data_IF_858449009571
#
_entry.id   IF_858449009571
#
_cell.length_a   1.000
_cell.length_b   1.000
_cell.length_c   1.000
_cell.angle_alpha   90.00
_cell.angle_beta   90.00
_cell.angle_gamma   90.00
#
_symmetry.space_group_name_H-M   'P 1'
#
loop_
_entity.id
_entity.type
_entity.pdbx_description
1 polymer ?
#
# COMPACT_ATOMS: atom_id res chain seq x y z
N UNK A 1 -9.77 -51.06 -22.81
CA UNK A 1 -11.05 -51.08 -22.73
C UNK A 1 -11.15 -50.58 -20.82
N UNK A 2 -12.43 -50.02 -20.39
CA UNK A 2 -12.56 -48.80 -21.05
C UNK A 2 -12.57 -47.10 -20.07
N UNK A 3 -12.71 -46.00 -20.71
CA UNK A 3 -13.04 -44.70 -20.23
C UNK A 3 -12.81 -44.09 -18.58
N UNK A 4 -12.15 -43.84 -17.65
CA UNK A 4 -12.27 -42.79 -16.81
C UNK A 4 -12.82 -41.64 -17.59
N UNK A 5 -13.99 -41.30 -16.40
CA UNK A 5 -14.49 -39.99 -17.19
C UNK A 5 -14.50 -39.08 -16.20
N UNK A 6 -13.85 -37.69 -17.06
CA UNK A 6 -13.97 -36.41 -16.81
C UNK A 6 -14.80 -35.86 -16.08
N UNK A 7 -14.62 -35.67 -14.91
CA UNK A 7 -15.77 -34.27 -13.93
C UNK A 7 -14.72 -33.54 -13.94
N UNK A 8 -15.01 -32.40 -14.91
CA UNK A 8 -14.75 -31.10 -14.74
C UNK A 8 -14.77 -30.26 -13.58
N UNK A 9 -13.89 -29.87 -12.51
CA UNK A 9 -14.47 -29.28 -11.52
C UNK A 9 -14.17 -27.55 -11.83
N UNK A 10 -15.41 -26.69 -11.68
CA UNK A 10 -15.89 -25.34 -11.88
C UNK A 10 -15.06 -24.61 -11.05
N UNK A 11 -14.12 -23.38 -11.32
CA UNK A 11 -13.65 -22.39 -10.44
C UNK A 11 -14.97 -21.67 -9.58
N UNK A 12 -15.25 -21.83 -7.92
CA UNK A 12 -16.33 -20.87 -7.86
C UNK A 12 -15.65 -19.74 -8.08
N UNK A 13 -16.29 -18.97 -7.48
CA UNK A 13 -16.04 -16.95 -7.83
C UNK A 13 -15.77 -16.48 -6.42
N UNK A 14 -14.76 -15.73 -7.04
CA UNK A 14 -14.01 -14.84 -5.64
C UNK A 14 -14.74 -13.91 -4.97
N UNK A 15 -14.29 -13.51 -4.05
CA UNK A 15 -15.20 -12.78 -2.94
C UNK A 15 -13.99 -12.00 -2.27
N UNK A 16 -14.86 -10.75 -2.60
CA UNK A 16 -14.48 -9.17 -2.08
C UNK A 16 -15.58 -7.95 -2.78
N UNK A 17 -16.52 -8.18 -1.70
CA UNK A 17 -17.59 -7.56 -1.86
C UNK A 17 -16.93 -6.49 -0.65
N UNK A 18 -16.55 -5.23 -1.31
CA UNK A 18 -16.70 -3.53 -1.35
C UNK A 18 -18.20 -3.01 -1.21
N UNK A 19 -18.49 -1.80 -0.59
CA UNK A 19 -19.89 -1.87 -0.66
C UNK A 19 -19.54 -1.37 -1.66
N UNK A 20 -21.07 -0.87 -2.86
CA UNK A 20 -21.66 -0.17 -3.92
C UNK A 20 -23.17 0.15 -3.28
N UNK A 21 -24.23 0.50 -4.21
CA UNK A 21 -24.98 1.25 -4.82
C UNK A 21 -25.90 1.76 -3.10
N UNK A 22 -27.07 2.45 -3.53
CA UNK A 22 -27.58 2.80 -4.71
C UNK A 22 -27.84 4.11 -5.58
N UNK A 23 -28.01 4.33 -7.03
CA UNK A 23 -29.24 4.90 -7.56
C UNK A 23 -29.25 4.89 -9.07
N UNK A 24 -30.54 5.19 -9.57
CA UNK A 24 -31.02 5.43 -10.91
C UNK A 24 -31.10 4.80 -11.72
N UNK A 25 -31.79 3.69 -11.84
CA UNK A 25 -33.09 3.31 -13.04
C UNK A 25 -32.87 3.35 -14.29
N UNK A 26 -33.05 1.49 -15.25
CA UNK A 26 -33.50 1.75 -16.31
C UNK A 26 -34.84 1.76 -16.76
N UNK A 27 -35.37 2.46 -17.81
CA UNK A 27 -36.86 2.29 -17.97
C UNK A 27 -37.25 2.46 -19.28
N UNK A 28 -37.86 1.50 -20.24
CA UNK A 28 -38.45 1.81 -21.54
C UNK A 28 -38.22 2.78 -22.23
N UNK A 29 -37.63 1.51 -23.55
CA UNK A 29 -37.90 2.22 -24.90
C UNK A 29 -39.29 2.35 -25.57
N UNK A 30 -39.37 4.07 -25.28
CA UNK A 30 -40.70 4.98 -25.70
C UNK A 30 -40.89 5.70 -26.78
N UNK A 31 -41.34 4.82 -28.48
CA UNK A 31 -41.16 5.70 -29.28
C UNK A 31 -42.57 6.83 -29.42
N UNK A 32 -42.16 8.53 -29.34
CA UNK A 32 -43.41 8.94 -29.93
C UNK A 32 -42.27 10.29 -30.30
N UNK A 33 -42.99 10.68 -31.88
CA UNK A 33 -42.97 11.71 -32.84
C UNK A 33 -43.60 12.57 -33.08
N UNK A 34 -42.72 13.98 -33.01
CA UNK A 34 -43.48 15.15 -33.31
C UNK A 34 -42.21 16.63 -33.56
N UNK A 35 -42.09 17.60 -33.97
CA UNK A 35 -42.43 17.96 -34.56
C UNK A 35 -41.33 19.73 -33.94
N UNK A 36 -40.39 19.87 -34.98
CA UNK A 36 -39.79 21.16 -34.58
C UNK A 36 -40.61 22.62 -34.41
N UNK A 37 -40.15 23.48 -34.01
CA UNK A 37 -39.55 24.67 -34.83
C UNK A 37 -38.30 25.23 -34.28
N UNK A 38 -37.47 25.59 -35.55
CA UNK A 38 -36.14 26.14 -34.94
C UNK A 38 -36.26 27.74 -34.90
N UNK A 39 -35.40 28.06 -34.13
CA UNK A 39 -35.02 29.38 -33.17
C UNK A 39 -33.42 29.61 -33.20
N UNK A 40 -33.24 30.50 -33.69
CA UNK A 40 -32.01 31.46 -34.27
C UNK A 40 -31.28 32.44 -33.47
N UNK A 41 -30.28 32.36 -32.76
CA UNK A 41 -29.61 33.13 -31.81
C UNK A 41 -28.45 33.51 -32.25
N UNK A 42 -28.05 34.59 -32.24
CA UNK A 42 -27.17 35.45 -32.99
C UNK A 42 -25.86 35.79 -31.97
N UNK A 43 -24.30 35.14 -32.70
CA UNK A 43 -23.02 35.52 -32.23
C UNK A 43 -22.86 37.25 -32.44
N UNK A 44 -22.45 37.92 -31.24
CA UNK A 44 -21.82 39.03 -30.87
C UNK A 44 -20.40 38.82 -31.46
N UNK A 45 -19.52 39.92 -32.36
CA UNK A 45 -18.20 40.05 -32.53
C UNK A 45 -17.51 40.74 -31.66
N UNK A 46 -15.89 40.45 -31.30
CA UNK A 46 -15.15 41.37 -30.52
C UNK A 46 -13.76 40.92 -30.92
N UNK A 47 -13.36 41.68 -31.23
CA UNK A 47 -11.61 41.87 -31.53
C UNK A 47 -11.20 42.73 -31.38
N UNK A 48 -9.87 42.61 -30.73
CA UNK A 48 -8.83 43.82 -30.14
C UNK A 48 -7.68 43.12 -30.68
N UNK A 49 -6.17 44.39 -31.09
CA UNK A 49 -5.14 43.45 -32.10
C UNK A 49 -3.91 43.55 -30.97
N UNK A 50 -2.91 42.71 -31.31
CA UNK A 50 -1.82 42.60 -31.15
C UNK A 50 -1.04 43.48 -32.38
N UNK A 51 0.38 44.59 -31.79
CA UNK A 51 1.40 45.34 -33.15
C UNK A 51 1.95 44.09 -33.53
N UNK A 52 2.41 44.57 -35.02
CA UNK A 52 3.24 43.67 -35.71
C UNK A 52 4.42 44.94 -35.99
N UNK A 53 5.85 44.17 -35.41
CA UNK A 53 6.89 44.52 -35.69
C UNK A 53 6.87 43.84 -37.47
N UNK A 54 7.91 44.41 -38.24
CA UNK A 54 9.11 44.21 -39.74
C UNK A 54 10.52 44.09 -39.36
N UNK A 55 10.91 42.98 -39.79
CA UNK A 55 12.44 42.64 -40.52
C UNK A 55 12.78 42.07 -41.20
N UNK A 56 13.64 41.78 -41.79
CA UNK A 56 14.52 41.89 -43.23
C UNK A 56 15.81 42.01 -43.25
N UNK A 57 16.62 40.46 -44.53
CA UNK A 57 15.88 39.89 -45.11
C UNK A 57 15.94 38.07 -44.65
N UNK A 58 16.62 37.19 -44.88
CA UNK A 58 17.44 37.18 -46.38
C UNK A 58 17.27 36.09 -46.62
N UNK A 59 18.71 35.54 -46.94
CA UNK A 59 18.50 33.92 -47.84
C UNK A 59 19.94 32.99 -47.33
N UNK A 60 19.67 31.98 -47.60
CA UNK A 60 20.90 30.91 -47.71
C UNK A 60 20.07 29.29 -47.77
N UNK A 61 20.60 28.61 -49.07
CA UNK A 61 19.98 27.51 -49.30
C UNK A 61 20.62 26.10 -49.57
N UNK A 62 21.14 25.12 -48.46
CA UNK A 62 21.37 23.90 -48.70
C UNK A 62 20.54 22.98 -47.32
N UNK A 63 20.01 22.05 -47.85
CA UNK A 63 20.72 20.82 -48.10
C UNK A 63 21.41 20.11 -47.18
N UNK A 64 21.24 19.30 -46.42
CA UNK A 64 21.39 17.80 -46.44
C UNK A 64 20.65 17.05 -45.22
N UNK A 65 20.31 15.48 -45.37
CA UNK A 65 19.86 15.14 -44.63
C UNK A 65 20.29 14.26 -43.20
N UNK A 66 19.83 14.54 -41.78
CA UNK A 66 19.95 14.16 -40.91
C UNK A 66 19.17 13.28 -39.91
N UNK A 67 18.86 12.51 -39.59
CA UNK A 67 17.74 12.06 -38.35
C UNK A 67 17.38 12.89 -36.69
N UNK A 68 16.21 12.93 -36.79
CA UNK A 68 15.35 13.51 -35.47
C UNK A 68 15.47 12.66 -34.72
N UNK A 69 15.79 12.37 -33.67
CA UNK A 69 15.25 11.16 -32.70
C UNK A 69 16.13 11.01 -31.75
N UNK A 70 16.40 11.70 -30.31
CA UNK A 70 17.06 11.80 -29.45
C UNK A 70 17.46 12.86 -28.63
N UNK A 71 16.76 14.36 -28.66
CA UNK A 71 17.40 15.48 -28.05
C UNK A 71 15.95 16.00 -26.63
N UNK A 72 14.92 15.77 -27.00
CA UNK A 72 13.80 15.59 -26.13
C UNK A 72 14.15 15.07 -24.65
N UNK A 73 14.45 14.19 -24.60
CA UNK A 73 14.61 12.93 -23.82
C UNK A 73 15.54 13.55 -22.21
N UNK A 74 16.01 13.95 -22.84
CA UNK A 74 17.84 14.51 -21.81
C UNK A 74 17.09 15.73 -20.72
N UNK A 75 16.32 16.47 -20.54
CA UNK A 75 16.52 17.98 -20.06
C UNK A 75 15.18 16.75 -19.01
N UNK A 76 14.07 15.96 -19.22
CA UNK A 76 13.14 15.81 -18.59
C UNK A 76 13.94 14.51 -17.73
N UNK A 77 14.57 13.59 -18.18
CA UNK A 77 15.70 12.89 -17.12
C UNK A 77 16.85 13.67 -16.23
N UNK A 78 17.21 14.85 -16.49
CA UNK A 78 17.46 15.93 -15.57
C UNK A 78 17.02 16.29 -14.67
N UNK A 79 15.95 16.41 -14.73
CA UNK A 79 14.46 17.44 -14.08
C UNK A 79 14.18 16.29 -13.14
N UNK A 80 13.67 14.96 -13.62
CA UNK A 80 13.78 13.88 -12.36
C UNK A 80 14.31 13.68 -11.58
N UNK A 81 15.99 13.52 -12.24
CA UNK A 81 16.86 13.34 -11.62
C UNK A 81 16.90 14.45 -10.32
N UNK A 82 17.34 15.12 -10.53
CA UNK A 82 17.29 16.72 -9.58
C UNK A 82 16.00 16.59 -8.54
N UNK A 83 15.05 16.58 -9.03
CA UNK A 83 13.88 16.02 -7.93
C UNK A 83 13.80 15.11 -7.20
N UNK A 84 14.39 13.72 -7.35
CA UNK A 84 14.78 12.63 -6.86
C UNK A 84 15.78 12.90 -5.79
N UNK A 85 17.19 13.44 -6.43
CA UNK A 85 18.02 13.96 -5.31
C UNK A 85 17.51 14.92 -3.86
N UNK A 86 16.49 15.79 -4.58
CA UNK A 86 16.18 16.68 -3.85
C UNK A 86 14.96 16.12 -2.72
N UNK A 87 14.23 14.42 -3.08
CA UNK A 87 13.63 14.03 -2.45
C UNK A 87 13.98 12.80 -1.11
N UNK A 88 15.09 12.51 -1.86
CA UNK A 88 16.07 11.71 -0.65
C UNK A 88 16.78 12.48 0.04
N UNK A 89 17.43 13.65 -0.09
CA UNK A 89 18.05 15.06 0.73
C UNK A 89 16.71 15.27 1.79
N UNK A 90 15.17 15.15 1.45
CA UNK A 90 14.16 15.53 2.61
C UNK A 90 14.01 14.30 3.31
N UNK A 91 14.39 13.33 3.30
CA UNK A 91 13.94 11.78 3.59
C UNK A 91 14.05 11.38 4.78
N UNK A 92 13.42 11.94 6.21
CA UNK A 92 13.50 11.62 7.68
C UNK A 92 14.41 10.12 7.91
N UNK A 93 15.53 10.23 7.99
CA UNK A 93 16.27 8.79 8.71
C UNK A 93 15.77 8.42 10.27
N UNK A 94 15.11 7.18 10.36
CA UNK A 94 14.64 6.80 11.40
C UNK A 94 15.65 6.63 12.60
N UNK A 95 14.91 6.94 13.76
CA UNK A 95 16.12 6.58 15.18
C UNK A 95 16.16 5.04 15.35
N UNK A 96 17.32 4.91 15.34
CA UNK A 96 17.98 3.29 15.64
C UNK A 96 18.57 3.29 16.99
N UNK A 97 17.97 2.67 18.02
CA UNK A 97 18.13 2.19 19.34
C UNK A 97 18.47 0.95 19.60
N UNK A 98 19.67 0.58 20.51
CA UNK A 98 20.51 -0.89 20.63
C UNK A 98 19.85 -1.47 22.18
N UNK A 99 19.96 -2.53 22.52
CA UNK A 99 20.06 -2.89 23.87
C UNK A 99 18.68 -2.42 24.63
N UNK A 100 17.88 -2.14 23.92
CA UNK A 100 16.33 -1.74 24.64
C UNK A 100 15.79 -2.66 25.26
N UNK A 101 15.41 -2.29 26.29
CA UNK A 101 14.74 -3.24 27.18
C UNK A 101 13.12 -3.33 27.25
N UNK A 102 12.44 -4.18 27.56
CA UNK A 102 10.91 -3.99 27.75
C UNK A 102 10.25 -2.70 28.49
N UNK A 103 11.00 -2.49 29.92
CA UNK A 103 10.73 -1.38 30.86
C UNK A 103 11.56 -0.13 29.74
N UNK A 104 12.28 -0.01 29.32
CA UNK A 104 12.72 1.43 28.32
C UNK A 104 11.96 1.43 27.08
N UNK A 105 11.08 0.43 26.88
CA UNK A 105 10.38 0.56 25.84
C UNK A 105 9.01 0.88 26.18
N UNK A 106 8.12 -0.08 27.07
CA UNK A 106 7.20 0.90 27.54
C UNK A 106 7.19 1.80 28.05
N UNK A 107 8.37 2.36 29.09
CA UNK A 107 8.83 3.75 29.78
C UNK A 107 8.72 4.50 27.99
N UNK A 108 9.91 5.24 27.45
CA UNK A 108 10.34 5.80 27.09
C UNK A 108 9.77 6.10 25.35
N UNK A 109 10.09 4.63 24.75
CA UNK A 109 9.29 4.95 23.65
C UNK A 109 8.19 4.49 22.78
N UNK A 110 7.59 3.64 23.48
CA UNK A 110 6.22 3.33 22.94
C UNK A 110 5.14 4.26 23.02
N UNK A 111 4.74 4.97 24.55
CA UNK A 111 4.20 6.47 24.55
C UNK A 111 4.55 7.53 23.26
N UNK A 112 6.00 7.76 22.76
CA UNK A 112 5.95 8.52 21.93
C UNK A 112 5.33 8.43 20.72
N UNK A 113 4.88 7.24 19.82
CA UNK A 113 3.98 6.83 19.27
C UNK A 113 4.88 7.60 17.61
N UNK A 114 5.73 7.02 17.67
CA UNK A 114 6.37 7.25 16.22
C UNK A 114 7.53 5.78 15.48
N UNK A 115 7.77 5.70 14.35
CA UNK A 115 8.38 4.26 14.50
C UNK A 115 10.18 4.55 14.68
N UNK A 116 10.44 3.41 14.89
CA UNK A 116 12.17 3.10 15.17
C UNK A 116 12.51 1.89 14.82
N UNK A 117 13.52 1.78 14.48
CA UNK A 117 14.19 0.62 14.59
C UNK A 117 14.79 -0.08 15.87
N UNK A 118 14.60 -1.20 16.50
CA UNK A 118 15.49 -1.84 17.47
C UNK A 118 16.31 -2.67 17.06
N UNK A 119 17.85 -2.84 17.35
CA UNK A 119 18.70 -3.76 17.04
C UNK A 119 19.37 -4.00 18.58
N UNK A 120 20.00 -5.31 17.59
CA UNK A 120 20.89 -5.93 18.84
C UNK A 120 19.75 -7.03 19.78
N UNK A 121 18.48 -7.29 19.31
CA UNK A 121 17.13 -8.08 19.97
C UNK A 121 17.48 -8.99 19.59
N UNK A 122 17.61 -10.45 21.02
CA UNK A 122 17.65 -11.89 21.25
C UNK A 122 16.26 -12.18 20.16
N UNK A 123 16.32 -12.61 19.01
CA UNK A 123 15.07 -13.10 18.14
C UNK A 123 15.11 -14.65 17.88
N UNK A 124 16.22 -15.35 18.49
CA UNK A 124 16.33 -16.77 18.57
C UNK A 124 17.09 -17.14 17.14
N UNK A 125 17.19 -18.64 17.33
CA UNK A 125 17.89 -19.03 15.77
C UNK A 125 18.01 -18.85 14.44
N UNK A 126 16.46 -18.32 14.35
CA UNK A 126 16.04 -17.92 13.49
C UNK A 126 16.83 -16.99 12.79
N UNK A 127 17.54 -16.50 12.83
CA UNK A 127 18.32 -15.19 11.96
C UNK A 127 19.49 -15.83 11.61
N UNK A 128 19.83 -17.02 11.95
CA UNK A 128 21.24 -17.78 11.39
C UNK A 128 20.86 -19.34 10.72
N UNK A 129 19.51 -20.03 11.07
CA UNK A 129 19.20 -20.93 10.89
C UNK A 129 18.69 -20.62 9.58
N UNK A 130 17.47 -20.08 9.30
CA UNK A 130 17.01 -19.73 7.95
C UNK A 130 17.27 -19.09 6.70
N UNK A 131 18.01 -20.57 6.71
CA UNK A 131 18.66 -20.61 4.89
C UNK A 131 17.68 -21.33 3.97
N UNK A 132 17.45 -20.90 2.67
CA UNK A 132 16.91 -21.11 1.58
C UNK A 132 16.26 -22.48 1.63
N UNK A 133 17.72 -23.71 2.02
CA UNK A 133 17.65 -25.17 2.02
C UNK A 133 17.07 -25.47 3.55
N UNK A 134 16.95 -24.93 4.52
CA UNK A 134 16.47 -24.75 5.99
C UNK A 134 14.54 -24.76 5.64
N UNK A 135 14.63 -23.65 5.21
CA UNK A 135 12.85 -23.11 4.92
C UNK A 135 12.68 -24.15 4.29
N UNK A 136 13.28 -24.12 2.97
CA UNK A 136 12.54 -25.83 2.12
C UNK A 136 12.53 -26.99 2.62
N UNK A 137 12.55 -27.15 4.00
CA UNK A 137 12.82 -28.56 4.65
C UNK A 137 11.62 -28.50 5.78
N UNK A 138 11.72 -27.41 6.56
CA UNK A 138 11.57 -27.07 7.80
C UNK A 138 9.44 -27.45 7.90
N UNK A 139 8.92 -27.22 6.57
CA UNK A 139 7.65 -27.17 6.70
C UNK A 139 6.64 -28.03 5.68
N UNK A 140 8.03 -28.57 5.01
CA UNK A 140 7.66 -29.49 4.18
C UNK A 140 7.18 -28.82 2.65
N UNK A 141 6.09 -29.74 1.85
CA UNK A 141 5.32 -29.34 0.76
C UNK A 141 3.74 -28.75 0.83
N UNK A 142 3.97 -27.96 2.28
CA UNK A 142 2.37 -27.36 2.68
C UNK A 142 1.94 -26.49 1.44
N UNK A 143 0.92 -26.63 1.11
CA UNK A 143 0.14 -25.86 0.20
C UNK A 143 -0.10 -24.27 0.81
N UNK A 144 0.89 -23.07 0.20
CA UNK A 144 0.87 -21.99 0.38
C UNK A 144 0.02 -21.07 -0.38
N UNK A 145 -0.56 -20.13 0.07
CA UNK A 145 -1.79 -19.06 -1.02
C UNK A 145 -0.50 -18.02 -1.32
N UNK A 146 -0.07 -17.55 -2.70
CA UNK A 146 1.06 -16.69 -3.02
C UNK A 146 0.27 -15.71 -3.72
N UNK A 147 1.25 -14.12 -3.89
CA UNK A 147 0.63 -13.31 -4.74
C UNK A 147 2.05 -13.77 -5.79
N UNK A 148 1.73 -13.69 -6.96
CA UNK A 148 2.73 -13.32 -8.40
C UNK A 148 2.28 -12.19 -9.47
N UNK A 149 3.48 -11.89 -9.82
CA UNK A 149 3.56 -10.61 -10.14
C UNK A 149 4.32 -10.75 -11.02
N UNK A 150 4.33 -10.42 -12.83
CA UNK A 150 5.56 -10.32 -14.25
C UNK A 150 5.91 -8.76 -13.75
N UNK A 151 6.42 -7.84 -12.75
CA UNK A 151 6.54 -7.14 -12.48
C UNK A 151 7.06 -6.38 -11.20
N UNK A 152 8.13 -6.14 -10.91
CA UNK A 152 8.65 -5.89 -9.72
C UNK A 152 7.12 -4.52 -8.16
N UNK A 153 6.73 -3.85 -8.91
CA UNK A 153 6.29 -3.03 -8.69
C UNK A 153 4.39 -3.46 -8.55
N UNK A 154 4.21 -3.80 -7.56
CA UNK A 154 2.91 -4.50 -7.41
C UNK A 154 1.83 -3.34 -7.66
N UNK A 155 0.34 -3.29 -8.03
CA UNK A 155 -0.57 -2.06 -8.30
C UNK A 155 -1.93 -2.85 -7.84
N UNK A 156 -2.56 -2.30 -6.61
CA UNK A 156 -3.72 -3.05 -6.48
C UNK A 156 -5.29 -2.08 -7.20
N UNK A 157 -4.87 -1.06 -8.01
CA UNK A 157 -5.65 -0.48 -8.87
C UNK A 157 -6.04 -1.37 -9.81
N UNK A 158 -4.51 -1.22 -10.75
CA UNK A 158 -4.93 -2.32 -12.09
C UNK A 158 -4.83 -4.00 -11.95
N UNK A 159 -4.82 -4.63 -10.68
CA UNK A 159 -4.55 -5.89 -10.24
C UNK A 159 -3.50 -6.09 -10.79
N UNK A 160 -2.48 -5.87 -11.26
CA UNK A 160 -1.12 -6.09 -12.12
C UNK A 160 -0.68 -7.88 -11.57
N UNK A 161 -0.81 -8.37 -10.75
CA UNK A 161 -0.71 -9.76 -9.99
C UNK A 161 -1.85 -10.59 -9.68
N UNK A 162 -1.30 -11.97 -9.70
CA UNK A 162 -2.55 -13.08 -9.67
C UNK A 162 -2.13 -14.09 -8.16
N UNK A 163 -3.62 -14.67 -8.09
CA UNK A 163 -3.45 -15.48 -6.77
C UNK A 163 -2.76 -16.77 -7.27
N UNK A 164 -2.02 -17.23 -6.65
CA UNK A 164 -1.30 -18.44 -7.06
C UNK A 164 -1.41 -19.72 -6.17
N UNK A 165 -1.12 -20.97 -6.07
CA UNK A 165 -0.46 -21.81 -4.71
C UNK A 165 0.38 -22.39 -5.02
N UNK A 166 1.68 -22.69 -4.25
CA UNK A 166 2.48 -23.57 -4.06
C UNK A 166 2.71 -24.88 -3.11
N UNK A 167 3.35 -26.23 -3.31
CA UNK A 167 3.92 -25.94 -2.15
C UNK A 167 5.12 -25.47 -1.66
N UNK A 168 5.18 -25.10 0.05
CA UNK A 168 5.87 -24.01 0.56
C UNK A 168 7.54 -24.43 0.20
N UNK A 169 8.48 -25.58 0.13
CA UNK A 169 9.37 -25.64 -0.28
C UNK A 169 9.82 -25.19 -1.82
N UNK A 170 8.64 -25.47 -2.94
CA UNK A 170 9.00 -24.79 -3.89
C UNK A 170 8.51 -23.50 -4.44
N UNK A 171 8.07 -22.76 -3.66
CA UNK A 171 7.72 -21.21 -3.30
C UNK A 171 8.96 -20.98 -2.65
N UNK A 172 9.53 -21.41 -1.47
CA UNK A 172 10.85 -20.57 -1.14
C UNK A 172 11.90 -20.64 -2.16
N UNK A 173 12.20 -21.78 -3.27
CA UNK A 173 13.20 -21.78 -3.83
C UNK A 173 13.08 -20.73 -4.60
N UNK A 174 11.80 -20.97 -5.60
CA UNK A 174 11.47 -19.97 -6.64
C UNK A 174 11.57 -18.47 -5.90
N UNK A 175 10.85 -18.08 -4.95
CA UNK A 175 11.17 -16.75 -4.32
C UNK A 175 12.45 -16.25 -3.71
N UNK A 176 13.85 -17.28 -3.94
CA UNK A 176 15.28 -16.42 -4.05
C UNK A 176 15.76 -16.64 -5.60
N UNK A 177 14.94 -17.58 -6.64
CA UNK A 177 15.47 -16.96 -8.10
C UNK A 177 15.33 -16.21 -8.64
N UNK A 178 16.01 -15.69 -9.54
CA UNK A 178 16.13 -14.14 -10.32
C UNK A 178 15.19 -14.49 -11.14
N UNK A 179 15.61 -15.95 -12.07
CA UNK A 179 14.92 -16.11 -13.17
C UNK A 179 14.73 -17.32 -12.89
N UNK A 180 13.38 -18.05 -13.57
CA UNK A 180 12.57 -19.41 -12.70
C UNK A 180 12.81 -20.48 -13.88
N UNK A 181 12.43 -21.26 -13.87
CA UNK A 181 12.61 -22.57 -15.18
C UNK A 181 11.00 -22.42 -14.99
N UNK A 182 10.34 -22.76 -14.20
CA UNK A 182 8.70 -22.85 -14.19
C UNK A 182 8.63 -21.94 -13.01
N UNK A 183 7.37 -21.18 -13.77
CA UNK A 183 6.81 -20.08 -14.01
C UNK A 183 5.14 -20.19 -14.52
N UNK A 184 4.43 -19.04 -13.83
CA UNK A 184 2.94 -18.48 -14.04
C UNK A 184 2.95 -17.69 -15.17
N UNK A 185 3.57 -16.57 -15.31
CA UNK A 185 2.87 -15.53 -15.84
C UNK A 185 4.71 -15.09 -17.31
N UNK A 186 6.20 -15.11 -16.52
CA UNK A 186 7.17 -14.59 -16.95
C UNK A 186 8.63 -15.46 -16.37
N UNK A 187 9.29 -15.40 -16.97
CA UNK A 187 10.95 -16.30 -16.30
C UNK A 187 11.24 -15.32 -15.24
N UNK A 188 10.65 -13.87 -15.30
CA UNK A 188 11.67 -13.13 -14.65
C UNK A 188 10.38 -12.46 -13.09
N UNK A 189 9.33 -13.32 -12.84
CA UNK A 189 8.04 -13.17 -12.07
C UNK A 189 8.73 -12.96 -10.44
N UNK A 190 7.52 -12.07 -9.83
CA UNK A 190 8.10 -12.02 -8.39
C UNK A 190 6.84 -12.31 -7.38
N UNK A 191 7.34 -13.34 -6.51
CA UNK A 191 6.75 -13.50 -5.80
C UNK A 191 6.51 -13.36 -4.23
N UNK A 192 5.46 -13.22 -3.50
CA UNK A 192 5.32 -12.78 -2.39
C UNK A 192 3.55 -13.37 -1.72
N UNK A 193 4.46 -13.97 -0.47
CA UNK A 193 3.70 -15.05 0.54
C UNK A 193 3.51 -13.74 1.91
N UNK A 194 2.37 -13.74 2.29
CA UNK A 194 1.54 -13.07 3.53
C UNK A 194 0.60 -14.03 3.90
N UNK A 195 1.03 -15.02 5.15
CA UNK A 195 0.61 -15.81 5.69
C UNK A 195 -1.00 -15.22 6.03
N UNK A 196 -1.95 -16.55 6.13
CA UNK A 196 -3.16 -16.20 6.64
C UNK A 196 -3.59 -17.41 7.73
N UNK A 197 -4.63 -16.88 8.44
CA UNK A 197 -5.67 -17.75 9.30
C UNK A 197 -5.96 -19.04 7.88
N UNK A 198 -6.69 -20.26 8.81
CA UNK A 198 -6.87 -21.19 8.23
C UNK A 198 -8.07 -21.08 7.30
N UNK A 199 -9.19 -20.55 8.14
CA UNK A 199 -10.26 -19.66 7.38
C UNK A 199 -10.38 -18.50 7.66
N UNK A 200 -9.79 -17.84 6.30
CA UNK A 200 -9.16 -15.81 6.31
C UNK A 200 -10.37 -15.61 6.48
N UNK A 201 -11.56 -16.11 6.71
CA UNK A 201 -12.78 -15.14 7.09
C UNK A 201 -12.95 -14.85 8.66
N UNK A 202 -12.40 -16.02 9.79
CA UNK A 202 -12.39 -16.51 10.84
C UNK A 202 -11.01 -16.09 11.72
N UNK A 203 -10.24 -16.75 10.78
CA UNK A 203 -8.51 -17.21 11.69
C UNK A 203 -7.48 -15.63 11.72
N UNK A 204 -7.06 -15.19 12.44
CA UNK A 204 -5.77 -14.34 12.22
C UNK A 204 -4.64 -15.22 11.80
N UNK A 205 -3.78 -15.22 10.92
CA UNK A 205 -2.66 -15.30 11.06
C UNK A 205 -1.92 -15.76 12.50
N UNK A 206 -1.27 -16.75 12.74
CA UNK A 206 -0.38 -17.05 14.13
C UNK A 206 0.70 -17.83 13.46
N UNK A 207 1.98 -17.81 13.48
CA UNK A 207 3.02 -18.34 13.27
C UNK A 207 3.51 -19.55 13.66
N UNK A 208 2.92 -20.06 15.19
CA UNK A 208 2.65 -21.06 16.25
C UNK A 208 1.54 -21.88 15.46
N UNK A 209 0.71 -21.76 14.95
CA UNK A 209 -0.10 -22.55 13.78
C UNK A 209 0.21 -23.06 12.60
N UNK A 210 0.55 -21.54 11.72
CA UNK A 210 0.64 -22.18 10.32
C UNK A 210 2.23 -22.83 9.93
N UNK A 211 3.03 -22.47 10.74
CA UNK A 211 4.31 -22.71 10.51
C UNK A 211 4.84 -23.00 12.32
N UNK A 212 4.52 -24.35 13.16
CA UNK A 212 5.19 -24.26 14.10
C UNK A 212 6.33 -25.01 14.12
N UNK A 213 6.97 -25.37 13.09
CA UNK A 213 8.78 -25.92 13.19
C UNK A 213 9.29 -24.76 13.04
N UNK A 214 8.79 -23.64 12.33
CA UNK A 214 9.82 -22.35 12.02
C UNK A 214 9.11 -21.71 13.34
N UNK A 215 8.21 -21.77 13.99
CA UNK A 215 7.67 -20.83 15.39
C UNK A 215 8.31 -21.41 16.88
N UNK A 216 9.36 -22.37 16.47
CA UNK A 216 10.34 -22.82 17.38
C UNK A 216 11.72 -22.27 17.61
N UNK A 217 12.12 -21.36 16.01
CA UNK A 217 13.09 -21.02 16.21
C UNK A 217 12.68 -19.40 16.52
N UNK A 218 12.04 -18.84 16.64
CA UNK A 218 11.10 -17.30 17.00
C UNK A 218 11.18 -16.91 18.10
N UNK A 219 12.36 -15.89 18.89
CA UNK A 219 11.70 -15.35 19.85
C UNK A 219 11.06 -14.01 19.90
N UNK A 220 9.84 -13.66 19.49
CA UNK A 220 9.36 -12.36 19.66
C UNK A 220 9.57 -11.49 20.83
N UNK A 221 9.87 -10.51 20.63
CA UNK A 221 10.19 -9.52 21.89
C UNK A 221 8.91 -9.27 22.79
N UNK A 222 8.80 -9.36 23.58
CA UNK A 222 7.72 -9.16 24.90
C UNK A 222 7.27 -8.03 25.28
N UNK A 223 7.17 -6.83 24.46
CA UNK A 223 7.09 -5.58 24.72
C UNK A 223 5.35 -5.30 24.32
N UNK A 224 4.65 -6.40 25.07
CA UNK A 224 3.18 -5.52 24.97
C UNK A 224 2.46 -6.85 25.97
N UNK A 225 1.65 -6.77 26.54
CA UNK A 225 1.07 -7.59 27.67
C UNK A 225 -0.14 -8.86 26.00
N UNK A 226 0.34 -10.13 26.44
CA UNK A 226 0.34 -10.98 26.16
C UNK A 226 -1.56 -11.26 25.38
N UNK A 227 -2.30 -10.52 26.15
CA UNK A 227 -3.99 -10.61 25.95
C UNK A 227 -4.36 -9.52 24.85
N UNK A 228 -3.14 -9.38 24.85
CA UNK A 228 -2.76 -7.64 23.15
C UNK A 228 -2.72 -8.33 21.97
N UNK A 229 -1.86 -9.62 22.16
CA UNK A 229 -1.68 -9.67 21.09
C UNK A 229 -2.72 -10.32 20.00
N UNK A 230 -2.79 -9.78 18.50
CA UNK A 230 -3.82 -9.76 17.69
C UNK A 230 -3.20 -10.93 16.40
N UNK A 231 -2.11 -11.16 15.95
CA UNK A 231 -1.57 -11.65 14.88
C UNK A 231 0.08 -11.63 14.78
N UNK A 232 0.45 -13.11 14.11
CA UNK A 232 1.93 -12.79 13.79
C UNK A 232 1.76 -13.37 12.10
N UNK A 233 1.96 -12.59 11.34
CA UNK A 233 2.39 -12.85 10.15
C UNK A 233 3.59 -12.89 9.48
N UNK A 234 3.80 -14.33 9.00
CA UNK A 234 5.00 -14.80 8.53
C UNK A 234 4.82 -13.89 6.44
N UNK A 235 6.16 -13.41 6.69
CA UNK A 235 6.60 -12.80 5.03
C UNK A 235 7.50 -13.09 4.40
N UNK A 236 7.04 -13.47 3.24
CA UNK A 236 8.46 -14.08 2.53
C UNK A 236 8.15 -13.28 1.09
N UNK A 237 9.53 -13.33 0.45
CA UNK A 237 9.62 -11.92 -0.98
C UNK A 237 10.62 -12.42 -1.32
N UNK A 238 10.40 -12.45 -3.20
CA UNK A 238 11.74 -12.16 -3.93
C UNK A 238 12.30 -10.91 -3.79
N UNK A 239 13.57 -10.86 -4.45
CA UNK A 239 14.00 -9.66 -4.32
C UNK A 239 13.67 -8.58 -5.73
N UNK A 240 13.49 -7.25 -5.20
CA UNK A 240 12.87 -6.17 -6.04
C UNK A 240 11.63 -5.83 -5.88
N UNK A 241 10.61 -6.70 -4.89
CA UNK A 241 9.35 -6.65 -5.08
C UNK A 241 8.94 -5.16 -3.96
N UNK A 242 7.94 -4.61 -4.46
CA UNK A 242 7.02 -3.92 -3.83
C UNK A 242 5.98 -3.90 -3.35
N UNK A 243 5.57 -3.50 -2.56
CA UNK A 243 4.11 -3.54 -1.89
C UNK A 243 3.84 -2.12 -2.01
N UNK A 244 2.41 -1.63 -2.13
CA UNK A 244 2.14 -0.30 -2.57
C UNK A 244 1.80 -0.08 -0.77
N UNK A 245 1.63 1.14 -0.43
CA UNK A 245 1.97 2.12 0.57
C UNK A 245 0.57 1.65 1.46
N UNK A 246 0.67 1.50 2.63
CA UNK A 246 -0.54 1.07 3.62
C UNK A 246 -0.27 1.42 4.66
N UNK A 247 -1.37 1.41 5.52
CA UNK A 247 -1.42 1.28 7.08
C UNK A 247 -2.47 -0.01 7.72
N UNK A 248 -1.95 -0.13 8.68
CA UNK A 248 -2.42 -0.87 10.11
C UNK A 248 -3.09 -0.54 11.23
N UNK A 249 -4.57 -0.59 11.80
CA UNK A 249 -5.30 -0.41 12.68
C UNK A 249 -4.39 -0.93 14.24
N UNK A 250 -3.74 -1.98 14.23
CA UNK A 250 -2.90 -3.12 15.36
C UNK A 250 -1.61 -1.64 15.25
N UNK A 251 -1.00 -1.78 16.48
CA UNK A 251 0.73 -1.75 16.49
C UNK A 251 1.36 -2.69 15.91
N UNK A 252 2.40 -2.89 15.38
CA UNK A 252 3.16 -3.68 14.39
C UNK A 252 4.51 -3.84 14.83
N UNK A 253 5.22 -4.90 14.78
CA UNK A 253 6.77 -4.88 14.87
C UNK A 253 6.71 -5.38 13.74
N UNK A 254 7.91 -5.67 12.60
CA UNK A 254 8.46 -5.82 11.66
C UNK A 254 9.93 -6.21 11.53
N UNK A 255 9.95 -7.49 12.13
CA UNK A 255 10.88 -8.26 12.09
C UNK A 255 11.64 -9.07 11.16
N UNK A 256 12.90 -8.43 10.68
CA UNK A 256 13.08 -8.64 9.45
C UNK A 256 14.48 -9.76 9.96
N UNK A 257 14.08 -11.28 9.52
CA UNK A 257 15.13 -11.93 9.89
C UNK A 257 15.72 -12.61 8.65
N UNK A 258 15.87 -12.56 7.82
CA UNK A 258 16.80 -13.01 6.50
C UNK A 258 16.94 -11.78 5.30
N UNK A 259 17.74 -11.34 4.80
CA UNK A 259 17.70 -10.50 3.96
C UNK A 259 17.53 -8.83 4.28
N UNK A 260 17.93 -7.98 2.67
CA UNK A 260 17.59 -6.92 3.28
C UNK A 260 16.07 -6.21 2.84
N UNK A 261 15.47 -4.91 3.53
CA UNK A 261 14.26 -4.38 3.05
C UNK A 261 14.23 -3.09 3.56
N UNK A 262 14.26 -2.19 2.69
CA UNK A 262 14.02 -0.64 2.34
C UNK A 262 12.38 -0.41 3.40
N UNK A 263 12.26 0.71 4.06
CA UNK A 263 10.50 0.70 4.25
C UNK A 263 10.78 2.18 4.18
N UNK A 264 10.05 2.87 3.91
CA UNK A 264 9.25 4.00 3.72
C UNK A 264 8.03 4.54 4.47
N UNK A 265 7.78 4.97 5.20
CA UNK A 265 6.63 5.55 6.11
C UNK A 265 6.42 6.78 6.02
N UNK A 266 4.89 7.33 6.58
CA UNK A 266 4.31 9.00 6.70
C UNK A 266 3.68 8.61 7.63
N UNK A 267 3.36 10.05 8.23
CA UNK A 267 2.96 9.90 9.35
C UNK A 267 0.98 9.77 9.23
N UNK A 268 0.60 9.44 10.08
CA UNK A 268 -0.96 9.08 10.55
C UNK A 268 -1.67 10.46 9.74
N UNK A 269 -0.80 11.38 9.91
CA UNK A 269 -1.53 13.49 10.12
C UNK A 269 -1.08 13.48 7.91
N UNK A 270 -0.06 12.74 7.44
CA UNK A 270 0.07 12.81 6.16
C UNK A 270 -1.06 12.71 5.08
N UNK A 271 -2.29 12.04 5.93
CA UNK A 271 -3.56 10.61 4.93
C UNK A 271 -3.55 12.01 3.73
N UNK A 272 -3.90 13.28 3.89
CA UNK A 272 -4.82 14.21 2.81
C UNK A 272 -3.85 14.45 1.68
N UNK A 273 -2.64 13.92 2.09
CA UNK A 273 -1.18 13.97 1.19
C UNK A 273 -1.32 12.67 -0.04
N UNK A 274 -1.65 11.30 0.65
CA UNK A 274 -1.24 10.02 0.29
C UNK A 274 -2.38 9.67 -0.59
N UNK A 275 -3.55 10.39 -0.93
CA UNK A 275 -4.46 9.94 -2.11
C UNK A 275 -5.12 8.46 -1.51
N UNK A 276 -6.16 8.47 -0.70
CA UNK A 276 -6.30 7.32 0.25
C UNK A 276 -7.36 5.89 -0.89
N UNK A 277 -7.37 5.04 -0.87
CA UNK A 277 -8.12 4.20 -1.68
C UNK A 277 -8.34 3.38 0.02
N UNK A 278 -9.54 3.75 1.05
CA UNK A 278 -9.53 2.44 1.84
C UNK A 278 -8.04 2.92 2.70
N UNK A 279 -7.11 1.59 3.39
CA UNK A 279 -6.28 1.70 4.35
C UNK A 279 -5.31 1.84 2.97
N UNK A 280 -4.92 2.27 1.51
CA UNK A 280 -4.22 2.15 0.73
C UNK A 280 -4.06 3.49 0.23
N UNK A 281 -2.89 3.94 -0.03
CA UNK A 281 -2.55 4.94 -0.54
C UNK A 281 -2.52 4.59 -2.75
N UNK A 282 -3.04 5.40 -3.43
CA UNK A 282 -2.93 4.83 -4.70
C UNK A 282 -1.77 5.64 -5.38
N UNK A 283 -0.73 6.13 -4.39
CA UNK A 283 0.48 6.62 -4.93
C UNK A 283 1.79 5.28 -4.92
N UNK A 284 1.86 4.49 -6.07
CA UNK A 284 2.76 3.22 -5.96
C UNK A 284 4.21 3.54 -6.03
N UNK A 285 4.59 4.14 -6.80
CA UNK A 285 6.25 5.02 -6.74
C UNK A 285 5.77 6.02 -5.78
N UNK A 286 6.59 6.02 -4.66
CA UNK A 286 6.62 6.46 -3.81
C UNK A 286 7.79 7.61 -3.66
N UNK A 287 9.40 7.27 -4.87
CA UNK A 287 10.25 7.44 -5.23
C UNK A 287 9.91 8.71 -6.37
N UNK A 288 9.82 8.21 -7.33
CA UNK A 288 9.37 9.38 -8.32
C UNK A 288 7.62 9.77 -8.63
N UNK A 289 6.88 9.34 -7.79
CA UNK A 289 5.36 9.35 -8.49
C UNK A 289 5.26 10.30 -8.80
N UNK A 290 3.78 10.24 -9.64
CA UNK A 290 3.06 11.08 -10.85
C UNK A 290 3.11 12.39 -10.27
N UNK A 291 3.56 13.59 -10.50
CA UNK A 291 2.93 15.04 -10.09
C UNK A 291 1.99 15.43 -10.79
N UNK A 292 1.23 14.96 -11.33
CA UNK A 292 0.50 16.01 -12.14
C UNK A 292 -0.77 15.05 -11.73
N UNK A 293 -0.93 13.74 -11.51
CA UNK A 293 -1.76 13.17 -11.04
C UNK A 293 -2.01 13.27 -9.02
N UNK A 294 -1.02 13.36 -8.48
CA UNK A 294 -0.74 13.52 -7.38
C UNK A 294 -0.03 14.56 -6.51
N UNK A 295 -0.43 15.56 -6.90
CA UNK A 295 0.26 16.67 -6.52
C UNK A 295 0.21 17.17 -5.07
N UNK A 296 -0.64 16.93 -4.53
CA UNK A 296 -0.67 17.09 -2.77
C UNK A 296 0.95 15.70 -2.14
N UNK A 297 1.55 15.38 -3.09
CA UNK A 297 2.25 14.00 -2.62
C UNK A 297 3.82 14.56 -2.01
N UNK A 298 3.96 15.43 -2.59
CA UNK A 298 4.98 16.20 -2.34
C UNK A 298 4.89 17.24 -0.70
N UNK A 299 3.96 17.06 -0.41
CA UNK A 299 3.75 17.63 1.47
C UNK A 299 3.87 16.18 2.23
N UNK A 300 3.82 15.14 1.99
CA UNK A 300 3.74 14.52 2.86
C UNK A 300 5.53 13.82 3.03
N UNK A 301 5.13 13.91 4.64
CA UNK A 301 7.12 13.89 5.28
C UNK A 301 7.21 12.82 5.16
N UNK A 302 8.10 11.99 4.63
CA UNK A 302 8.97 10.85 3.92
C UNK A 302 9.83 10.41 5.29
N UNK A 303 9.65 9.32 6.12
CA UNK A 303 10.42 8.93 7.09
C UNK A 303 10.90 7.47 5.92
N UNK A 304 12.43 7.15 6.30
CA UNK A 304 12.68 6.08 5.81
C UNK A 304 13.82 5.04 6.88
N UNK A 305 14.08 3.95 6.60
CA UNK A 305 14.96 2.93 6.82
C UNK A 305 15.23 1.88 6.32
N UNK A 306 16.28 1.25 6.24
CA UNK A 306 16.62 -0.42 5.76
C UNK A 306 16.69 -0.86 6.57
N UNK A 307 16.60 -1.83 6.92
CA UNK A 307 16.54 -3.53 7.80
C UNK A 307 17.17 -3.92 7.44
N UNK A 308 18.18 -4.59 7.98
CA UNK A 308 19.03 -5.28 8.22
C UNK A 308 18.66 -6.74 8.51
N UNK A 309 18.91 -7.76 8.49
CA UNK A 309 18.92 -9.49 9.57
C UNK A 309 19.26 -8.90 10.75
N UNK A 310 18.15 -9.45 11.80
CA UNK A 310 18.20 -9.07 12.66
C UNK A 310 17.58 -7.30 13.34
N UNK A 311 17.16 -6.85 12.29
CA UNK A 311 16.39 -5.92 12.91
C UNK A 311 14.92 -5.80 12.63
N UNK A 312 14.59 -5.09 14.03
CA UNK A 312 12.94 -4.50 14.19
C UNK A 312 12.57 -3.48 14.51
N UNK A 313 11.50 -3.59 12.95
CA UNK A 313 11.22 -1.81 13.47
C UNK A 313 9.49 -2.14 13.74
N UNK A 314 9.88 -0.90 14.87
CA UNK A 314 8.98 -0.78 15.72
C UNK A 314 7.82 -0.03 14.88
N UNK A 315 6.55 0.30 14.48
CA UNK A 315 5.14 0.69 13.13
C UNK A 315 4.09 1.10 14.60
N UNK A 316 3.92 2.37 14.86
CA UNK A 316 2.37 2.49 15.53
C UNK A 316 1.60 2.29 14.56
N UNK A 317 0.34 2.01 15.11
CA UNK A 317 -0.85 2.29 14.55
C UNK A 317 -0.87 3.08 13.51
N UNK A 318 -1.76 3.09 12.29
CA UNK A 318 -2.24 3.98 11.60
C UNK A 318 -0.92 4.82 11.13
N UNK A 319 0.38 4.67 11.03
CA UNK A 319 1.35 5.04 10.36
C UNK A 319 1.35 3.98 8.89
N UNK A 320 1.41 4.67 7.86
CA UNK A 320 1.43 4.17 6.73
C UNK A 320 2.82 3.97 6.23
N UNK A 321 2.70 2.52 5.73
CA UNK A 321 4.03 2.36 5.03
C UNK A 321 4.23 1.54 3.94
N UNK A 322 5.46 1.97 3.06
CA UNK A 322 5.41 1.11 1.96
C UNK A 322 7.03 0.17 2.16
N UNK A 323 7.00 -1.03 1.19
CA UNK A 323 8.36 -2.24 1.70
C UNK A 323 8.57 -2.46 0.28
N UNK A 324 10.04 -2.39 -0.08
CA UNK A 324 10.56 -3.13 -1.07
C UNK A 324 11.57 -3.60 -0.11
N UNK A 325 11.73 -5.22 -0.83
CA UNK A 325 12.35 -6.25 -0.01
C UNK A 325 13.63 -5.97 -1.21
N UNK A 326 14.84 -5.48 -0.73
CA UNK A 326 16.44 -5.58 -1.68
C UNK A 326 16.86 -6.28 -2.27
N UNK A 327 16.70 -7.99 -1.22
CA UNK A 327 17.32 -8.80 -1.86
C UNK A 327 15.74 -9.81 -1.50
N UNK A 328 15.72 -11.28 -1.35
CA UNK A 328 15.58 -12.27 -0.73
C UNK A 328 15.44 -12.03 0.48
N UNK A 329 14.36 -12.21 1.00
CA UNK A 329 14.15 -11.69 2.74
C UNK A 329 12.69 -12.61 3.38
N UNK A 330 12.99 -12.61 4.23
CA UNK A 330 11.58 -13.46 5.68
C UNK A 330 11.91 -12.13 6.74
N UNK A 331 10.58 -12.37 6.97
CA UNK A 331 10.31 -11.26 8.67
C UNK A 331 8.76 -12.43 8.34
N UNK A 332 8.94 -11.27 9.96
CA UNK A 332 7.50 -11.50 10.66
C UNK A 332 6.79 -10.53 11.07
N UNK A 333 5.74 -10.50 10.76
CA UNK A 333 4.96 -8.98 11.73
C UNK A 333 4.09 -9.92 12.55
N UNK A 334 4.55 -8.65 13.72
CA UNK A 334 3.87 -9.48 14.78
C UNK A 334 2.84 -7.74 15.34
N UNK A 335 1.47 -8.33 15.26
CA UNK A 335 0.61 -7.31 15.55
C UNK A 335 0.02 -7.58 17.04
N UNK A 336 -0.26 -6.28 17.74
CA UNK A 336 -1.03 -6.25 19.06
C UNK A 336 -2.10 -5.09 18.87
N UNK A 337 -2.78 -5.04 19.99
CA UNK A 337 -4.35 -3.68 20.54
C UNK A 337 -3.34 -3.36 21.46
N UNK A 338 -3.12 -2.02 20.07
CA UNK A 338 -2.94 -0.75 21.41
C UNK A 338 -4.57 -0.20 22.14
N UNK A 339 -5.42 -0.61 21.79
CA UNK A 339 -6.75 0.43 22.19
C UNK A 339 -7.50 -1.25 23.37
N UNK A 340 -8.22 -0.87 23.96
CA UNK A 340 -9.05 -1.74 24.70
C UNK A 340 -9.77 -2.78 23.43
N UNK A 341 -9.91 -4.31 24.04
CA UNK A 341 -10.24 -5.14 22.84
C UNK A 341 -11.11 -5.74 22.34
N UNK A 342 -12.38 -4.78 22.94
CA UNK A 342 -13.89 -4.16 22.28
C UNK A 342 -13.92 -2.95 21.22
N UNK A 343 -12.83 -2.30 21.46
CA UNK A 343 -12.85 -1.25 20.40
C UNK A 343 -12.71 -1.78 18.90
N UNK A 344 -12.41 -3.01 18.26
CA UNK A 344 -12.11 -3.39 17.66
C UNK A 344 -13.20 -4.18 16.73
N UNK A 345 -13.33 -4.41 15.21
CA UNK A 345 -14.48 -5.05 14.61
C UNK A 345 -13.54 -6.79 14.96
N UNK A 346 -14.74 -7.92 15.85
CA UNK A 346 -14.37 -8.66 16.12
C UNK A 346 -14.17 -9.72 14.58
N UNK A 347 -15.22 -8.96 13.55
CA UNK A 347 -14.41 -9.88 12.23
C UNK A 347 -13.43 -9.70 11.28
N UNK A 348 -12.57 -8.61 12.08
CA UNK A 348 -11.38 -8.72 11.46
C UNK A 348 -10.36 -9.44 11.84
N UNK A 349 -9.99 -9.96 10.63
CA UNK A 349 -8.45 -11.31 10.63
C UNK A 349 -7.52 -10.42 9.85
N UNK A 350 -7.49 -9.15 9.59
CA UNK A 350 -6.15 -8.80 8.92
C UNK A 350 -5.58 -8.04 10.13
N UNK A 351 -6.21 -7.27 10.69
CA UNK A 351 -5.92 -5.81 10.96
C UNK A 351 -6.10 -4.48 10.72
N UNK A 352 -7.18 -4.47 9.71
CA UNK A 352 -7.27 -3.55 8.94
C UNK A 352 -8.23 -2.49 8.64
N UNK A 353 -9.57 -3.12 9.68
CA UNK A 353 -10.59 -2.36 10.01
C UNK A 353 -10.78 -1.55 10.65
N UNK A 354 -11.35 -0.39 10.30
CA UNK A 354 -11.79 0.92 11.45
C UNK A 354 -12.38 0.43 12.62
N UNK A 355 -11.32 1.14 14.18
CA UNK A 355 -12.31 0.70 15.56
C UNK A 355 -13.72 1.09 15.10
N UNK A 356 -14.39 0.15 15.83
CA UNK A 356 -15.95 0.52 15.87
C UNK A 356 -16.74 2.08 16.06
N UNK A 357 -15.95 2.31 16.93
CA UNK A 357 -16.07 3.93 17.00
C UNK A 357 -15.91 4.67 15.83
N UNK A 358 -14.83 4.90 14.83
CA UNK A 358 -14.30 5.38 13.57
C UNK A 358 -15.26 5.02 12.61
N UNK A 359 -15.24 3.64 12.29
CA UNK A 359 -16.87 3.38 11.64
C UNK A 359 -18.08 3.86 12.14
N UNK A 360 -18.72 3.32 12.74
CA UNK A 360 -20.07 4.38 12.92
C UNK A 360 -19.64 5.83 12.61
N UNK A 361 -18.87 6.42 13.66
CA UNK A 361 -18.71 7.84 12.94
C UNK A 361 -18.53 8.22 11.56
N UNK A 362 -18.29 7.56 10.43
CA UNK A 362 -18.17 7.33 8.89
C UNK A 362 -19.65 7.28 8.67
N UNK A 363 -20.30 6.59 8.94
CA UNK A 363 -21.58 6.03 8.66
C UNK A 363 -22.91 6.87 9.43
N UNK A 364 -22.28 7.61 10.30
CA UNK A 364 -23.29 9.13 10.56
C UNK A 364 -22.96 10.25 9.79
N UNK A 365 -21.62 10.16 9.48
CA UNK A 365 -21.15 11.71 8.57
C UNK A 365 -21.76 11.18 7.31
N UNK A 366 -21.80 10.24 7.21
CA UNK A 366 -22.59 9.63 5.33
C UNK A 366 -24.02 9.88 5.25
N UNK A 367 -24.90 9.91 6.55
CA UNK A 367 -26.31 10.08 6.33
C UNK A 367 -26.06 11.80 6.88
N UNK A 368 -25.46 12.50 7.07
CA UNK A 368 -25.40 13.73 6.96
C UNK A 368 -24.76 14.05 5.89
N UNK A 369 -23.85 13.69 5.26
CA UNK A 369 -23.95 14.21 4.13
C UNK A 369 -24.94 14.14 2.66
N UNK A 370 -25.63 13.15 2.73
CA UNK A 370 -26.91 13.01 2.17
C UNK A 370 -28.30 13.84 2.75
N UNK A 371 -27.97 14.62 3.58
CA UNK A 371 -28.84 15.02 4.11
C UNK A 371 -28.73 16.84 3.09
N UNK A 372 -27.82 17.05 3.09
CA UNK A 372 -26.63 17.96 2.16
C UNK A 372 -27.16 18.01 0.84
N UNK A 373 -27.84 16.83 0.02
CA UNK A 373 -27.70 16.63 -0.96
C UNK A 373 -29.50 16.97 -1.24
N UNK A 374 -29.65 17.06 -0.33
CA UNK A 374 -31.31 17.85 -0.62
C UNK A 374 -31.54 19.71 -0.93
N UNK A 375 -29.77 20.28 -0.84
CA UNK A 375 -29.89 21.40 -0.81
C UNK A 375 -29.04 21.82 -2.66
N UNK A 376 -29.66 22.94 -2.96
CA UNK A 376 -28.45 23.24 -4.24
C UNK A 376 -27.45 23.24 -4.11
N UNK A 377 -26.71 22.86 -4.98
CA UNK A 377 -24.67 22.73 -5.13
C UNK A 377 -23.74 23.55 -4.22
N UNK A 378 -24.34 24.79 -4.38
CA UNK A 378 -23.81 26.26 -3.84
C UNK A 378 -24.04 26.29 -2.31
N UNK A 379 -25.11 26.08 -1.89
CA UNK A 379 -25.14 25.64 -0.18
C UNK A 379 -24.94 24.42 0.30
N UNK A 380 -25.13 23.35 -0.52
CA UNK A 380 -24.02 22.41 0.01
C UNK A 380 -22.46 22.15 0.01
N UNK A 381 -22.05 22.77 -0.77
CA UNK A 381 -20.54 23.22 -0.67
C UNK A 381 -20.12 24.52 0.33
N UNK A 382 -20.78 24.86 0.90
CA UNK A 382 -20.67 26.10 1.85
C UNK A 382 -20.82 25.59 3.21
N UNK A 383 -22.25 24.84 3.36
CA UNK A 383 -21.84 23.60 4.48
C UNK A 383 -21.11 22.49 4.70
N UNK A 384 -20.71 21.66 3.76
CA UNK A 384 -19.54 20.62 3.76
C UNK A 384 -18.15 21.46 4.08
N UNK A 385 -17.90 22.93 3.82
CA UNK A 385 -16.86 23.44 4.11
C UNK A 385 -16.68 23.91 5.63
N UNK A 386 -18.00 24.20 5.97
CA UNK A 386 -18.63 24.98 7.58
C UNK A 386 -18.60 23.23 8.63
N UNK A 387 -19.00 22.12 7.55
CA UNK A 387 -18.68 20.72 8.55
C UNK A 387 -17.14 20.90 8.82
N UNK A 388 -15.97 21.11 7.78
CA UNK A 388 -14.54 20.34 7.55
C UNK A 388 -14.11 20.93 8.88
N UNK A 389 -14.67 22.44 8.83
CA UNK A 389 -13.90 23.29 10.02
C UNK A 389 -14.24 23.30 11.29
N UNK A 390 -15.59 22.83 11.60
CA UNK A 390 -15.62 22.29 12.68
C UNK A 390 -15.44 20.91 13.42
N UNK A 391 -14.79 20.16 12.41
CA UNK A 391 -14.58 18.86 12.79
C UNK A 391 -12.88 18.89 12.83
N UNK A 392 -12.09 20.18 12.14
CA UNK A 392 -10.45 20.65 12.49
C UNK A 392 -10.84 21.59 13.83
N UNK A 393 -11.65 22.03 14.29
CA UNK A 393 -11.41 22.95 15.80
C UNK A 393 -11.76 22.10 16.60
N UNK A 394 -12.06 21.15 16.45
CA UNK A 394 -13.31 20.21 17.83
C UNK A 394 -12.72 18.80 17.86
N UNK A 395 -11.79 17.91 16.50
CA UNK A 395 -11.48 16.63 16.56
C UNK A 395 -9.67 16.79 16.52
N UNK A 396 -8.99 17.78 15.92
CA UNK A 396 -7.84 17.62 15.71
C UNK A 396 -7.17 18.27 16.51
N UNK A 397 -5.63 17.59 17.21
CA UNK A 397 -4.74 18.31 18.14
C UNK A 397 -4.29 19.24 17.44
N UNK A 398 -4.55 20.46 17.77
CA UNK A 398 -3.71 21.60 18.13
C UNK A 398 -2.46 21.48 18.88
N UNK A 399 -1.30 21.19 18.32
CA UNK A 399 0.10 20.79 18.93
C UNK A 399 0.54 22.39 18.92
N UNK A 400 -0.24 22.94 19.48
CA UNK A 400 0.50 24.40 19.82
C UNK A 400 0.51 24.35 21.43
N UNK A 401 0.80 23.30 21.99
CA UNK A 401 0.87 23.01 23.47
C UNK A 401 1.60 22.07 24.01
#
# INVERSE_FOLDING_TARGET
MESLSLETFKPHPDVFLCHRDPAVAGVGLGALQRSLPTLTIPRPAGSWPWPRGRGRNASARALLSGGSGGEDAVPAAMEQRQQREQREQRAVALERLDGVTRESFLRDIYPRRKPVVLTGLELGPCTTKWTIDYLSQAEGSKEVKIHVSAVPQMDFLSKNFVYRTLPFDAFVRRAAEVKHKEYFLTEDEKYYLRSVGEDVRKDIADIRKQFPILAEDVHIPEYFEKEQFFSSVFRISSAGLQLWTHYDVMDNFLIQVTGRKRVVLYSPRDAPYLYLSGTKSEVLDVDNPDMEKYPLFVKAKRYQCVLEAGDVLFIPALWFHNVISEEFGVALNVFWKHLPAESYDKTDTYGNKDPMAASRAIQILDRALKTLEELPEEYRDFYARRMVLRIQEKAYRNDYG
#
